data_IF_039413253968
#
_entry.id   IF_039413253968
#
_cell.length_a   1.000
_cell.length_b   1.000
_cell.length_c   1.000
_cell.angle_alpha   90.00
_cell.angle_beta   90.00
_cell.angle_gamma   90.00
#
_symmetry.space_group_name_H-M   'P 1'
#
loop_
_entity.id
_entity.type
_entity.pdbx_description
1 polymer ?
#
# COMPACT_ATOMS: atom_id res chain seq x y z
N UNK A 1 5.29 11.82 15.98
CA UNK A 1 5.73 10.79 17.34
C UNK A 1 5.45 8.98 16.34
N UNK A 2 5.76 8.43 16.77
CA UNK A 2 5.45 6.99 15.64
C UNK A 2 4.93 5.98 16.70
N UNK A 3 4.01 5.46 15.73
CA UNK A 3 3.72 4.07 17.21
C UNK A 3 3.33 3.05 16.18
N UNK A 4 4.25 2.15 15.74
CA UNK A 4 3.83 0.99 14.54
C UNK A 4 3.94 1.67 12.86
N UNK A 5 4.91 2.14 13.31
CA UNK A 5 4.87 2.58 11.65
C UNK A 5 3.62 3.86 11.50
N UNK A 6 2.51 4.30 12.09
CA UNK A 6 1.83 5.06 12.18
C UNK A 6 2.60 6.41 12.45
N UNK A 7 2.56 7.35 11.99
CA UNK A 7 2.92 8.63 12.16
C UNK A 7 1.95 9.16 13.31
N UNK A 8 1.88 10.28 14.11
CA UNK A 8 1.13 10.51 14.48
C UNK A 8 1.61 12.19 15.28
N UNK A 9 0.63 12.97 15.42
CA UNK A 9 0.91 14.46 16.26
C UNK A 9 -0.22 14.87 16.51
N UNK A 10 -0.38 15.72 17.89
CA UNK A 10 -1.55 16.84 18.36
C UNK A 10 -1.64 17.86 17.52
N UNK A 11 -2.81 18.44 17.53
CA UNK A 11 -2.91 19.48 17.52
C UNK A 11 -2.93 20.71 18.34
N UNK A 12 -2.19 21.90 18.03
CA UNK A 12 -1.87 23.02 18.35
C UNK A 12 -2.78 23.54 18.77
N UNK A 13 -4.04 23.37 18.33
CA UNK A 13 -5.75 24.24 19.09
C UNK A 13 -5.96 23.21 19.64
N UNK A 14 -6.36 22.20 19.97
CA UNK A 14 -6.52 21.12 21.23
C UNK A 14 -6.22 20.09 21.59
N UNK A 15 -5.51 20.05 22.30
CA UNK A 15 -4.57 18.92 23.28
C UNK A 15 -5.34 17.69 23.18
N UNK A 16 -6.46 17.61 23.21
CA UNK A 16 -7.08 16.03 23.11
C UNK A 16 -7.47 15.63 21.72
N UNK A 17 -6.97 16.43 20.31
CA UNK A 17 -7.03 15.72 19.05
C UNK A 17 -6.15 15.89 18.69
N UNK A 18 -5.94 14.65 18.09
CA UNK A 18 -4.40 14.37 17.29
C UNK A 18 -4.80 13.49 15.63
N UNK A 19 -3.98 14.27 14.94
CA UNK A 19 -3.52 13.85 13.04
C UNK A 19 -3.00 12.54 13.68
N UNK A 20 -3.17 11.72 12.46
CA UNK A 20 -2.38 10.53 11.87
C UNK A 20 -1.99 10.32 10.30
N UNK A 21 -0.98 9.99 10.14
CA UNK A 21 -0.76 9.47 8.43
C UNK A 21 -0.04 7.96 8.46
N UNK A 22 -0.77 6.94 7.81
CA UNK A 22 -0.57 6.17 7.71
C UNK A 22 0.79 5.61 7.59
N UNK A 23 0.80 4.40 7.73
CA UNK A 23 2.52 3.64 7.77
C UNK A 23 2.93 3.33 5.96
N UNK A 24 3.10 2.16 6.16
CA UNK A 24 2.93 1.22 5.02
C UNK A 24 1.50 0.93 4.58
N UNK A 25 1.89 1.01 3.17
CA UNK A 25 0.26 0.30 2.11
C UNK A 25 0.07 -0.68 2.40
N UNK A 26 -1.16 -0.90 2.35
CA UNK A 26 -1.08 -2.33 1.97
C UNK A 26 -1.73 -2.78 0.31
N UNK A 27 -2.43 -4.09 0.80
CA UNK A 27 -3.42 -4.44 -0.88
C UNK A 27 -4.60 -4.04 -0.05
N UNK A 28 -5.25 -3.48 -0.98
CA UNK A 28 -6.87 -3.66 -0.79
C UNK A 28 -7.68 -5.40 -0.36
N UNK A 29 -8.30 -5.33 0.84
CA UNK A 29 -9.38 -6.57 0.68
C UNK A 29 -10.12 -6.47 0.24
N UNK A 30 -10.52 -7.97 -0.38
CA UNK A 30 -11.76 -8.18 -0.85
C UNK A 30 -12.58 -8.68 0.00
N UNK A 31 -13.76 -9.03 -0.45
CA UNK A 31 -14.74 -9.07 1.05
C UNK A 31 -14.51 -10.70 1.54
N UNK A 32 -13.99 -11.06 1.09
CA UNK A 32 -13.17 -12.60 2.13
C UNK A 32 -11.78 -12.65 3.05
N UNK A 33 -10.88 -11.29 2.93
CA UNK A 33 -9.77 -10.92 3.35
C UNK A 33 -8.59 -11.22 2.80
N UNK A 34 -9.08 -11.74 1.49
CA UNK A 34 -7.30 -11.69 0.33
C UNK A 34 -6.87 -10.62 0.02
N UNK A 35 -6.28 -9.71 -0.38
CA UNK A 35 -5.61 -9.32 -1.44
C UNK A 35 -6.12 -9.47 -2.39
N UNK A 36 -6.32 -8.32 -3.01
CA UNK A 36 -7.10 -7.83 -4.32
C UNK A 36 -6.10 -7.26 -5.35
N UNK A 37 -5.94 -8.60 -6.19
CA UNK A 37 -4.54 -8.98 -6.28
C UNK A 37 -4.79 -10.07 -6.98
N UNK A 38 -4.46 -9.85 -8.90
CA UNK A 38 -4.85 -11.04 -9.84
C UNK A 38 -3.59 -11.08 -11.14
N UNK A 39 -3.15 -12.33 -11.18
CA UNK A 39 -2.06 -12.31 -12.92
C UNK A 39 -2.79 -13.48 -13.55
N UNK A 40 -3.67 -12.88 -14.35
CA UNK A 40 -3.73 -14.05 -15.88
C UNK A 40 -2.51 -14.18 -16.67
N UNK A 41 -2.22 -15.41 -16.59
CA UNK A 41 -0.52 -15.26 -17.41
C UNK A 41 -1.13 -16.55 -18.95
N UNK A 42 -0.57 -15.66 -20.01
CA UNK A 42 -1.57 -16.25 -21.43
C UNK A 42 0.36 -16.46 -21.71
N UNK A 43 0.03 -17.20 -22.85
CA UNK A 43 1.88 -17.67 -23.72
C UNK A 43 2.93 -16.48 -23.46
N UNK A 44 2.73 -15.70 -24.17
CA UNK A 44 3.66 -14.33 -24.32
C UNK A 44 3.25 -13.38 -23.60
N UNK A 45 2.17 -12.92 -22.81
CA UNK A 45 1.72 -12.05 -22.21
C UNK A 45 1.21 -12.45 -21.03
N UNK A 46 0.86 -11.64 -20.14
CA UNK A 46 0.24 -11.58 -18.67
C UNK A 46 -0.33 -10.25 -18.30
N UNK A 47 -2.00 -10.13 -17.54
CA UNK A 47 -2.25 -9.02 -17.24
C UNK A 47 -2.32 -9.34 -16.25
N UNK A 48 -1.79 -7.97 -15.41
CA UNK A 48 -1.33 -7.55 -13.77
C UNK A 48 -2.43 -6.93 -13.71
N UNK A 49 -3.88 -7.24 -12.44
CA UNK A 49 -4.49 -6.22 -11.57
C UNK A 49 -4.14 -6.36 -10.34
N UNK A 50 -3.76 -4.98 -9.71
CA UNK A 50 -3.74 -4.76 -8.31
C UNK A 50 -4.31 -3.62 -8.25
N UNK A 51 -5.16 -3.54 -6.35
CA UNK A 51 -5.48 -2.68 -5.94
C UNK A 51 -5.09 -2.54 -4.10
N UNK A 52 -4.27 -1.41 -4.55
CA UNK A 52 -3.46 -0.91 -3.46
C UNK A 52 -4.62 -0.14 -2.24
N UNK A 53 -4.22 -0.07 -0.71
CA UNK A 53 -4.77 1.08 -0.07
C UNK A 53 -3.60 1.36 1.09
N UNK A 54 -3.99 3.10 0.89
CA UNK A 54 -3.53 3.60 2.23
C UNK A 54 -3.79 3.89 2.76
N UNK A 55 -4.10 3.05 4.18
CA UNK A 55 -5.00 3.22 5.40
C UNK A 55 -4.65 2.55 6.75
N UNK A 56 -4.81 2.90 7.83
CA UNK A 56 -5.25 2.24 9.10
C UNK A 56 -5.99 1.31 9.05
N UNK A 57 -5.29 0.69 9.55
CA UNK A 57 -6.78 -0.57 10.24
C UNK A 57 -7.64 -0.10 11.53
N UNK A 58 -9.27 -0.35 11.60
CA UNK A 58 -9.36 0.01 12.99
C UNK A 58 -9.33 -0.17 14.35
N UNK A 59 -8.56 -1.48 13.90
CA UNK A 59 -7.75 -2.38 15.09
C UNK A 59 -6.31 -1.56 15.67
N UNK A 60 -5.98 -1.18 15.01
CA UNK A 60 -4.45 -0.58 15.14
C UNK A 60 -4.59 1.10 15.68
N UNK A 61 -6.06 2.21 14.75
CA UNK A 61 -6.72 3.11 15.48
C UNK A 61 -6.84 3.23 16.77
N UNK A 62 -7.54 2.13 17.49
CA UNK A 62 -8.15 1.67 18.65
C UNK A 62 -6.96 1.39 19.45
N UNK A 63 -5.82 0.54 19.07
CA UNK A 63 -4.71 0.31 19.98
C UNK A 63 -3.69 1.72 19.82
N UNK A 64 -3.46 2.35 18.75
CA UNK A 64 -3.21 3.65 18.83
C UNK A 64 -3.52 5.06 19.86
N UNK A 65 -5.07 5.07 19.87
CA UNK A 65 -5.62 5.97 20.43
C UNK A 65 -5.63 5.97 22.17
N UNK A 66 -5.77 4.42 22.49
CA UNK A 66 -5.24 4.03 23.79
C UNK A 66 -3.88 4.34 24.35
N UNK A 67 -2.83 3.90 22.81
CA UNK A 67 -1.50 4.42 23.71
C UNK A 67 -1.12 5.66 23.89
N UNK A 68 -2.00 7.18 22.74
CA UNK A 68 -1.99 8.13 23.27
C UNK A 68 -2.30 8.82 24.46
N UNK A 69 -3.55 8.38 25.04
CA UNK A 69 -4.08 8.32 26.25
C UNK A 69 -3.32 8.40 27.05
N UNK A 70 -3.07 7.28 27.26
CA UNK A 70 -1.60 6.49 28.58
C UNK A 70 -0.64 7.63 28.55
N UNK A 71 -0.22 7.66 27.54
CA UNK A 71 0.98 8.53 26.97
C UNK A 71 1.22 10.40 27.54
N UNK A 72 -0.31 10.77 27.38
CA UNK A 72 -0.46 12.53 27.64
C UNK A 72 -1.51 12.27 28.87
N UNK A 73 -1.93 11.42 29.48
CA UNK A 73 -2.62 11.03 30.81
C UNK A 73 -4.28 11.77 30.36
N UNK A 74 -4.64 11.40 29.62
CA UNK A 74 -5.74 12.07 28.84
C UNK A 74 -7.17 10.91 28.87
N UNK A 75 -8.52 11.25 29.28
CA UNK A 75 -9.22 10.77 29.84
C UNK A 75 -9.87 10.33 27.99
N UNK A 76 -9.99 11.18 27.18
CA UNK A 76 -10.47 10.95 25.64
C UNK A 76 -9.44 11.36 24.74
N UNK A 77 -9.16 10.60 23.58
CA UNK A 77 -8.18 10.99 22.44
C UNK A 77 -9.38 11.00 20.98
N UNK A 78 -9.23 12.06 20.50
CA UNK A 78 -9.98 12.54 19.04
C UNK A 78 -8.92 12.23 18.25
N UNK A 79 -8.44 11.05 17.09
CA UNK A 79 -7.77 10.81 16.01
C UNK A 79 -8.46 11.18 15.05
N UNK A 80 -8.01 11.64 14.17
CA UNK A 80 -8.43 12.14 12.80
C UNK A 80 -7.42 12.08 11.81
N UNK A 81 -7.62 11.74 10.06
CA UNK A 81 -6.55 11.81 9.33
C UNK A 81 -5.79 12.89 8.91
N UNK A 82 -4.51 12.97 9.07
CA UNK A 82 -3.96 13.83 8.40
C UNK A 82 -4.23 14.88 7.24
N UNK A 83 -4.76 16.04 7.19
CA UNK A 83 -5.24 16.33 5.34
C UNK A 83 -3.69 16.22 4.16
N UNK A 84 -3.52 14.66 3.88
CA UNK A 84 -3.23 14.75 2.95
C UNK A 84 -3.32 14.83 1.67
N UNK A 85 -2.63 15.11 0.97
CA UNK A 85 -2.99 15.45 -0.76
C UNK A 85 -2.06 14.15 -1.85
N UNK A 86 -2.50 12.81 -2.20
CA UNK A 86 -1.72 11.97 -3.37
C UNK A 86 -2.00 12.60 -4.25
N UNK A 87 -0.71 13.08 -5.15
CA UNK A 87 -0.11 13.61 -5.98
C UNK A 87 -0.27 12.57 -6.74
N UNK A 88 0.78 10.94 -6.88
CA UNK A 88 0.17 10.15 -7.73
C UNK A 88 0.93 8.66 -6.72
N UNK A 89 0.43 7.02 -7.63
CA UNK A 89 0.75 6.22 -6.57
C UNK A 89 1.24 5.87 -8.25
N UNK A 90 2.46 5.12 -8.14
CA UNK A 90 2.91 4.19 -9.16
C UNK A 90 3.65 2.63 -8.90
N UNK A 91 3.45 2.20 -9.38
CA UNK A 91 3.60 0.71 -9.74
C UNK A 91 4.97 0.38 -10.60
N UNK A 92 5.92 -0.20 -9.91
CA UNK A 92 7.27 -0.09 -10.52
C UNK A 92 7.93 -1.64 -10.62
N UNK A 93 7.93 -2.14 -11.54
CA UNK A 93 9.04 -3.35 -11.78
C UNK A 93 10.98 -3.35 -11.32
N UNK A 94 11.46 -4.28 -10.52
CA UNK A 94 12.63 -4.66 -11.09
C UNK A 94 12.87 -5.17 -12.03
N UNK A 95 14.11 -4.46 -12.80
CA UNK A 95 14.37 -4.91 -14.07
C UNK A 95 15.59 -5.85 -13.68
N UNK A 96 16.44 -6.64 -14.77
CA UNK A 96 17.08 -7.45 -14.69
C UNK A 96 18.96 -6.74 -14.15
N UNK A 97 19.21 -5.56 -14.25
CA UNK A 97 20.45 -4.25 -14.02
C UNK A 97 19.91 -4.26 -12.52
N UNK A 98 18.95 -4.30 -12.02
CA UNK A 98 18.77 -4.34 -10.47
C UNK A 98 17.98 -2.85 -10.25
N UNK A 99 17.30 -1.77 -11.63
CA UNK A 99 16.66 -0.80 -11.12
C UNK A 99 15.51 -1.22 -11.51
N UNK A 100 14.59 -0.01 -10.63
CA UNK A 100 13.08 -0.01 -10.80
C UNK A 100 13.21 0.58 -11.94
N UNK A 101 12.11 0.19 -13.28
CA UNK A 101 11.16 0.91 -14.22
C UNK A 101 9.61 1.14 -13.48
N UNK A 102 8.98 2.30 -14.17
CA UNK A 102 7.28 2.38 -13.57
C UNK A 102 7.10 1.69 -14.49
N UNK A 103 6.03 0.50 -14.25
CA UNK A 103 5.33 0.44 -14.76
C UNK A 103 3.45 1.42 -15.49
N UNK A 104 3.28 1.69 -14.73
CA UNK A 104 1.84 2.37 -14.75
C UNK A 104 1.92 3.78 -13.41
N UNK A 105 1.54 4.67 -13.58
CA UNK A 105 1.15 6.08 -12.52
C UNK A 105 -0.43 5.87 -12.58
N UNK A 106 -0.85 6.29 -11.62
CA UNK A 106 -1.89 6.51 -11.44
C UNK A 106 -2.65 7.40 -10.15
N UNK A 107 -3.46 8.17 -9.88
CA UNK A 107 -4.05 9.02 -9.31
C UNK A 107 -4.64 7.83 -8.14
N UNK A 108 -5.11 8.13 -6.69
CA UNK A 108 -5.70 7.62 -5.93
C UNK A 108 -7.26 8.40 -5.74
N UNK A 109 -7.68 7.50 -4.75
CA UNK A 109 -9.31 7.85 -4.75
C UNK A 109 -9.57 9.48 -3.95
N UNK A 110 -8.81 9.99 -3.59
CA UNK A 110 -8.17 11.56 -3.15
C UNK A 110 -8.83 11.54 -1.92
N UNK A 111 -9.03 10.38 -1.23
CA UNK A 111 -9.24 10.58 0.47
C UNK A 111 -9.37 8.96 1.04
N UNK A 112 -9.01 8.97 2.34
CA UNK A 112 -8.97 7.68 3.02
C UNK A 112 -10.46 7.03 2.76
N UNK A 113 -10.32 5.40 3.27
CA UNK A 113 -8.27 4.85 2.40
C UNK A 113 -8.11 5.41 1.17
N UNK A 114 -6.85 5.71 1.07
CA UNK A 114 -6.68 6.03 -0.16
C UNK A 114 -5.93 4.86 -1.52
N UNK A 115 -7.48 4.81 -2.30
CA UNK A 115 -7.24 3.85 -2.75
C UNK A 115 -6.38 3.92 -4.55
N UNK A 116 -5.82 2.84 -5.00
CA UNK A 116 -5.11 2.92 -6.32
C UNK A 116 -5.03 2.03 -6.81
N UNK A 117 -5.98 1.55 -7.56
CA UNK A 117 -6.13 0.06 -8.84
C UNK A 117 -5.38 0.56 -10.41
N UNK A 118 -4.67 -1.04 -10.32
CA UNK A 118 -3.69 -1.07 -11.14
C UNK A 118 -4.27 -2.36 -12.09
N UNK A 119 -4.29 -1.88 -13.84
CA UNK A 119 -4.00 -3.12 -14.68
C UNK A 119 -2.99 -2.99 -15.75
N UNK A 120 -2.19 -3.77 -15.85
CA UNK A 120 -0.88 -3.62 -16.43
C UNK A 120 -0.93 -5.36 -17.48
N UNK A 121 -0.41 -5.14 -18.42
CA UNK A 121 -0.30 -6.09 -19.61
C UNK A 121 1.57 -6.20 -19.73
N UNK A 122 1.92 -7.19 -19.59
CA UNK A 122 3.38 -7.65 -18.95
C UNK A 122 3.61 -8.24 -20.24
N UNK A 123 5.08 -8.19 -20.05
CA UNK A 123 5.70 -9.47 -21.52
C UNK A 123 6.96 -9.41 -21.41
N UNK A 124 7.61 -10.48 -21.79
CA UNK A 124 9.24 -11.32 -21.43
C UNK A 124 9.54 -11.05 -20.15
N UNK A 125 10.83 -10.70 -19.71
CA UNK A 125 11.26 -10.36 -18.22
C UNK A 125 10.13 -9.71 -17.53
N UNK A 126 9.59 -8.58 -18.26
CA UNK A 126 8.53 -8.01 -16.96
C UNK A 126 7.35 -8.92 -16.52
N UNK A 127 7.35 -9.80 -17.37
CA UNK A 127 6.13 -11.15 -16.92
C UNK A 127 7.02 -12.25 -15.88
N UNK A 128 8.10 -12.62 -16.01
CA UNK A 128 8.86 -13.62 -15.45
C UNK A 128 8.77 -12.70 -13.91
N UNK A 129 9.63 -11.10 -13.87
CA UNK A 129 9.75 -10.68 -12.51
C UNK A 129 8.35 -10.23 -11.72
N UNK A 130 7.44 -10.45 -12.61
CA UNK A 130 5.76 -10.05 -12.18
C UNK A 130 5.62 -11.23 -11.28
N UNK A 131 5.57 -12.63 -12.11
CA UNK A 131 5.52 -13.97 -11.40
C UNK A 131 6.30 -14.55 -10.42
N UNK A 132 7.70 -13.65 -10.67
CA UNK A 132 8.54 -14.05 -9.09
C UNK A 132 7.80 -13.33 -8.03
N UNK A 133 7.92 -11.85 -7.75
CA UNK A 133 7.48 -11.52 -6.80
C UNK A 133 5.72 -11.87 -6.48
N UNK A 134 4.93 -12.90 -7.25
CA UNK A 134 3.89 -13.28 -6.66
C UNK A 134 4.52 -14.67 -5.89
N UNK A 135 5.04 -15.19 -6.33
CA UNK A 135 6.14 -15.91 -5.72
C UNK A 135 7.09 -16.16 -4.39
N UNK A 136 6.97 -14.92 -4.07
CA UNK A 136 7.21 -14.62 -2.45
C UNK A 136 9.06 -13.84 -2.85
N UNK A 137 9.48 -13.82 -4.13
CA UNK A 137 10.28 -12.90 -4.29
C UNK A 137 10.28 -11.62 -3.98
N UNK A 138 11.19 -11.13 -3.21
CA UNK A 138 10.94 -9.32 -2.67
C UNK A 138 11.59 -8.51 -3.47
N UNK A 139 11.18 -7.63 -3.88
CA UNK A 139 11.29 -6.39 -3.94
C UNK A 139 11.75 -6.46 -5.53
N UNK A 140 10.74 -7.16 -6.12
CA UNK A 140 10.32 -7.35 -7.43
C UNK A 140 9.37 -6.65 -8.09
N UNK A 141 8.31 -5.99 -7.55
CA UNK A 141 7.38 -5.58 -7.88
C UNK A 141 6.73 -4.55 -6.07
N UNK A 142 6.97 -3.52 -6.78
CA UNK A 142 6.44 -2.19 -5.36
C UNK A 142 5.61 -0.96 -6.23
N UNK A 143 4.75 -0.86 -5.13
CA UNK A 143 4.33 0.34 -5.43
C UNK A 143 4.31 1.76 -4.48
N UNK A 144 4.45 2.76 -4.92
CA UNK A 144 5.36 4.17 -4.05
C UNK A 144 4.13 5.13 -3.81
N UNK A 145 3.10 5.33 -3.01
CA UNK A 145 2.49 6.90 -2.95
C UNK A 145 3.07 7.91 -2.20
N UNK A 146 3.09 9.09 -3.38
CA UNK A 146 3.45 10.12 -3.07
C UNK A 146 2.42 11.30 -2.66
N UNK A 147 2.73 11.39 -1.84
CA UNK A 147 1.69 12.72 -0.94
C UNK A 147 2.63 13.97 -0.84
N UNK A 148 1.55 14.85 -0.16
CA UNK A 148 1.82 16.32 0.18
C UNK A 148 0.94 16.32 1.35
N UNK A 149 1.95 17.20 2.53
CA UNK A 149 1.52 17.29 3.73
C UNK A 149 1.98 18.66 4.18
N UNK A 150 0.93 19.53 3.69
CA UNK A 150 1.31 21.21 3.81
C UNK A 150 2.81 21.75 3.04
N UNK A 151 3.76 21.63 3.78
CA UNK A 151 5.29 22.27 2.73
C UNK A 151 5.69 19.98 2.18
N UNK A 152 5.60 19.21 3.07
CA UNK A 152 6.46 18.16 3.16
C UNK A 152 5.91 17.73 2.20
N UNK A 153 6.80 16.27 1.66
CA UNK A 153 6.30 15.43 0.53
C UNK A 153 6.74 14.56 1.53
N UNK A 154 5.68 13.03 0.98
CA UNK A 154 5.49 11.97 2.40
C UNK A 154 5.55 10.70 0.96
N UNK A 155 6.26 9.67 0.67
CA UNK A 155 6.25 8.99 0.43
C UNK A 155 6.30 7.39 1.07
N UNK A 156 5.73 6.80 0.55
CA UNK A 156 5.69 5.48 1.51
C UNK A 156 5.25 4.16 0.45
N UNK A 157 5.98 3.14 0.29
CA UNK A 157 5.86 2.03 -0.20
C UNK A 157 5.48 1.01 0.33
N UNK A 158 4.61 -0.27 -0.69
CA UNK A 158 4.51 -1.64 -0.13
C UNK A 158 5.37 -2.45 -1.40
N UNK A 159 5.94 -3.72 -1.45
CA UNK A 159 6.31 -4.86 -1.62
C UNK A 159 5.22 -5.70 -2.05
N UNK A 160 4.52 -5.91 -3.01
CA UNK A 160 3.92 -6.69 -3.82
C UNK A 160 4.05 -8.31 -2.97
N UNK A 161 4.90 -8.65 -3.01
CA UNK A 161 5.59 -10.28 -2.45
C UNK A 161 4.66 -9.70 -0.48
N UNK A 162 4.67 -9.17 -0.11
CA UNK A 162 4.42 -9.16 1.28
C UNK A 162 2.71 -9.25 1.43
N UNK A 163 2.32 -8.98 0.21
CA UNK A 163 0.65 -9.35 0.60
C UNK A 163 0.33 -10.48 1.09
N UNK A 164 0.87 -11.34 -0.11
CA UNK A 164 0.38 -13.20 0.09
C UNK A 164 1.14 -14.00 1.27
N UNK A 165 0.06 -14.31 2.72
CA UNK A 165 0.51 -14.63 3.36
C UNK A 165 0.76 -16.13 3.25
N UNK A 166 2.14 -16.77 3.97
CA UNK A 166 3.07 -18.01 3.54
C UNK A 166 3.56 -18.03 2.45
N UNK A 167 3.22 -17.10 1.25
CA UNK A 167 4.19 -17.52 -0.04
C UNK A 167 3.08 -18.40 -0.87
N UNK A 168 1.81 -17.97 -0.51
CA UNK A 168 0.69 -18.18 -1.33
C UNK A 168 0.07 -17.62 -2.48
N UNK A 169 1.05 -16.82 -3.02
CA UNK A 169 0.74 -15.62 -4.04
C UNK A 169 0.82 -16.45 -5.53
N UNK A 170 0.87 -17.53 -5.73
CA UNK A 170 0.71 -18.15 -6.72
C UNK A 170 -0.70 -18.67 -6.75
N UNK A 171 -1.85 -18.91 -5.74
CA UNK A 171 -3.30 -18.90 -6.04
C UNK A 171 -3.75 -17.53 -6.64
N UNK A 172 -3.23 -16.85 -6.92
CA UNK A 172 -3.68 -15.50 -7.42
C UNK A 172 -3.25 -15.51 -8.73
N UNK A 173 -2.38 -16.38 -9.46
CA UNK A 173 -1.48 -16.47 -10.57
C UNK A 173 -2.61 -17.41 -11.67
N UNK A 174 -3.36 -16.84 -12.85
CA UNK A 174 -3.82 -18.04 -13.69
C UNK A 174 -3.37 -18.46 -14.79
N UNK A 175 -2.67 -20.00 -15.05
CA UNK A 175 -2.65 -20.10 -15.99
C UNK A 175 -3.37 -20.72 -17.37
N UNK A 176 -3.64 -20.08 -18.79
CA UNK A 176 -4.69 -20.39 -19.43
C UNK A 176 -4.00 -20.76 -20.65
N UNK A 177 -4.09 -22.24 -20.81
CA UNK A 177 -3.68 -22.78 -21.86
C UNK A 177 -4.46 -22.32 -22.94
N UNK A 178 -3.86 -21.65 -24.16
CA UNK A 178 -4.36 -21.57 -25.49
C UNK A 178 -3.96 -22.49 -26.39
#
# INVERSE_FOLDING_TARGET
MNYRDIEYYVDRSDPTRFYYIPGTPGSQETAQGHPAASMIVLDQVAMLQLSSEWSVRSEELNELENAIAKQFDLETVFLQPAPLSVESVTLSLRTNTGDFEVLKSTESSGYPPFTAVFSVQLEGDRKAQAIAAFNGRKEQLIITYKAVHGSSVIERTTDVSTWFSCGNGMNYVQVLAV
#
